data_IF_461889617645
#
_entry.id   IF_461889617645
#
_cell.length_a   1.000
_cell.length_b   1.000
_cell.length_c   1.000
_cell.angle_alpha   90.00
_cell.angle_beta   90.00
_cell.angle_gamma   90.00
#
_symmetry.space_group_name_H-M   'P 1'
#
loop_
_entity.id
_entity.type
_entity.pdbx_description
1 polymer ?
#
# COMPACT_ATOMS: atom_id res chain seq x y z
N UNK A 1 11.44 5.16 -7.39
CA UNK A 1 11.84 4.12 -5.88
C UNK A 1 11.48 2.95 -6.25
N UNK A 2 12.14 1.74 -6.06
CA UNK A 2 11.64 0.68 -6.31
C UNK A 2 11.64 -0.28 -4.80
N UNK A 3 10.44 -0.58 -3.93
CA UNK A 3 10.45 -1.35 -2.69
C UNK A 3 10.19 -2.90 -2.67
N UNK A 4 11.42 -3.66 -2.59
CA UNK A 4 11.01 -5.11 -2.25
C UNK A 4 9.80 -5.65 -2.21
N UNK A 5 9.12 -4.80 -0.76
CA UNK A 5 8.02 -4.97 0.19
C UNK A 5 7.28 -3.97 1.01
N UNK A 6 6.60 -4.20 1.86
CA UNK A 6 6.20 -3.24 2.83
C UNK A 6 6.96 -2.97 3.95
N UNK A 7 7.81 -3.62 4.25
CA UNK A 7 8.84 -3.42 5.17
C UNK A 7 9.60 -2.39 4.84
N UNK A 8 9.97 -2.76 4.04
CA UNK A 8 10.90 -1.49 2.96
C UNK A 8 10.59 0.05 3.12
N UNK A 9 9.12 0.06 2.61
CA UNK A 9 8.03 1.10 3.07
C UNK A 9 8.41 2.02 3.90
N UNK A 10 7.58 1.33 5.08
CA UNK A 10 7.01 1.56 6.33
C UNK A 10 9.07 2.36 6.98
N UNK A 11 9.71 1.87 6.38
CA UNK A 11 11.13 2.09 6.93
C UNK A 11 11.27 3.77 6.35
N UNK A 12 11.05 3.42 4.71
CA UNK A 12 11.53 4.52 3.87
C UNK A 12 10.73 5.82 4.56
N UNK A 13 9.21 6.05 5.15
CA UNK A 13 8.55 6.73 5.28
C UNK A 13 9.07 7.36 6.28
N UNK A 14 9.41 5.87 7.79
CA UNK A 14 9.80 6.81 9.38
C UNK A 14 11.29 7.80 8.73
N UNK A 15 12.21 7.13 8.02
CA UNK A 15 13.37 7.88 7.72
C UNK A 15 13.06 9.29 7.08
N UNK A 16 11.72 9.22 6.61
CA UNK A 16 11.30 11.48 5.93
C UNK A 16 10.66 11.65 7.10
N UNK A 17 10.24 11.43 8.45
CA UNK A 17 9.21 11.76 8.93
C UNK A 17 7.75 11.14 8.66
N UNK A 18 7.42 10.47 7.91
CA UNK A 18 6.23 10.14 7.08
C UNK A 18 5.55 9.20 7.97
N UNK A 19 5.73 8.53 8.92
CA UNK A 19 5.69 7.38 9.60
C UNK A 19 5.65 7.39 11.43
N UNK A 20 4.61 7.57 11.71
CA UNK A 20 4.67 7.55 13.48
C UNK A 20 4.22 6.12 13.84
N UNK A 21 5.09 5.79 14.73
CA UNK A 21 5.01 4.53 15.79
C UNK A 21 4.44 5.12 17.18
N UNK A 22 3.12 4.38 17.25
CA UNK A 22 2.30 4.69 18.45
C UNK A 22 2.86 3.13 19.48
N UNK A 23 3.39 3.91 20.61
CA UNK A 23 4.03 2.51 21.35
C UNK A 23 2.16 2.74 22.69
N UNK A 24 1.40 3.63 22.59
CA UNK A 24 0.48 3.36 23.85
C UNK A 24 -0.13 2.58 23.14
N UNK A 25 -0.83 1.48 24.08
CA UNK A 25 -1.86 1.07 24.36
C UNK A 25 -3.43 1.42 23.70
N UNK A 26 -3.97 1.25 22.41
CA UNK A 26 -5.08 1.80 21.46
C UNK A 26 -5.92 0.28 21.15
N UNK A 27 -7.36 0.83 21.64
CA UNK A 27 -8.03 -0.22 20.76
C UNK A 27 -8.58 -0.13 19.37
N UNK A 28 -8.56 -1.60 19.06
CA UNK A 28 -8.99 -1.66 17.30
C UNK A 28 -10.60 -1.37 17.35
N UNK A 29 -10.97 -1.12 18.47
CA UNK A 29 -12.96 -0.68 18.16
C UNK A 29 -12.68 0.93 18.36
N UNK A 30 -12.84 1.01 17.14
CA UNK A 30 -13.01 3.11 17.15
C UNK A 30 -11.90 3.78 17.26
N UNK A 31 -10.98 3.95 18.68
CA UNK A 31 -10.43 4.55 18.95
C UNK A 31 -9.66 4.65 17.72
N UNK A 32 -8.61 3.76 16.99
CA UNK A 32 -7.89 3.76 15.74
C UNK A 32 -8.08 4.53 14.95
N UNK A 33 -9.72 4.01 14.40
CA UNK A 33 -10.19 5.29 13.42
C UNK A 33 -9.87 6.72 13.92
N UNK A 34 -10.89 7.11 14.95
CA UNK A 34 -10.96 8.03 15.95
C UNK A 34 -9.08 9.16 15.46
N UNK A 35 -8.56 8.12 16.23
CA UNK A 35 -6.93 8.49 15.81
C UNK A 35 -6.92 9.06 14.32
N UNK A 36 -6.75 7.96 13.28
CA UNK A 36 -6.58 8.36 11.92
C UNK A 36 -7.17 9.42 11.36
N UNK A 37 -8.68 9.73 11.85
CA UNK A 37 -9.50 10.48 11.32
C UNK A 37 -8.56 12.09 11.64
N UNK A 38 -8.34 12.27 12.69
CA UNK A 38 -7.75 13.62 13.29
C UNK A 38 -6.23 13.59 12.31
N UNK A 39 -5.91 12.26 12.17
CA UNK A 39 -4.25 12.91 11.87
C UNK A 39 -4.40 12.68 10.24
N UNK A 40 -5.45 12.03 9.50
CA UNK A 40 -5.81 12.35 8.16
C UNK A 40 -6.57 13.58 8.18
N UNK A 41 -6.93 14.29 8.37
CA UNK A 41 -7.92 15.82 8.06
C UNK A 41 -6.76 16.60 8.57
N UNK A 42 -5.66 16.35 9.48
CA UNK A 42 -4.42 16.83 9.78
C UNK A 42 -3.26 17.13 8.98
N UNK A 43 -3.40 16.28 7.49
CA UNK A 43 -2.38 15.74 6.63
C UNK A 43 -1.43 15.25 7.27
N UNK A 44 -1.52 14.62 8.50
CA UNK A 44 -0.44 13.99 9.45
C UNK A 44 0.42 12.42 8.78
N UNK A 45 0.66 12.16 9.30
CA UNK A 45 1.96 10.82 8.85
C UNK A 45 0.88 9.67 8.80
N UNK A 46 1.82 8.46 8.26
CA UNK A 46 1.40 7.22 8.41
C UNK A 46 1.20 7.23 10.13
N UNK A 47 -0.01 5.86 10.36
CA UNK A 47 0.60 5.36 11.99
C UNK A 47 0.85 3.99 11.44
N UNK A 48 1.42 3.70 12.85
CA UNK A 48 2.53 2.09 13.15
C UNK A 48 1.79 2.16 14.32
N UNK A 49 0.75 1.53 14.65
CA UNK A 49 0.23 0.92 15.93
C UNK A 49 0.78 -0.46 16.57
N UNK A 50 1.51 -0.33 17.58
CA UNK A 50 2.89 -1.06 17.85
C UNK A 50 1.76 -1.82 19.16
N UNK A 51 0.68 -1.29 19.93
CA UNK A 51 0.16 -2.12 21.25
C UNK A 51 -1.47 -2.23 20.71
N UNK A 52 -1.90 -2.84 19.77
CA UNK A 52 -3.52 -2.67 19.81
C UNK A 52 -3.96 -3.36 21.10
N UNK A 53 -4.66 -3.04 21.28
CA UNK A 53 -5.80 -3.98 23.11
C UNK A 53 -6.29 -4.83 22.67
N UNK A 54 -5.22 -6.15 23.29
CA UNK A 54 -5.67 -7.72 23.03
C UNK A 54 -5.63 -8.08 22.03
N UNK A 55 -4.14 -7.80 21.06
CA UNK A 55 -3.39 -8.11 20.05
C UNK A 55 -2.06 -8.43 19.84
N UNK A 56 -1.53 -8.89 19.45
CA UNK A 56 -0.01 -8.99 19.48
C UNK A 56 0.50 -8.61 17.74
N UNK A 57 -0.43 -8.37 17.17
CA UNK A 57 0.03 -8.19 15.46
C UNK A 57 -0.20 -6.35 15.35
N UNK A 58 0.65 -5.92 15.05
CA UNK A 58 0.99 -4.22 14.58
C UNK A 58 -0.52 -4.05 13.59
N UNK A 59 -0.95 -2.96 13.76
CA UNK A 59 -1.85 -2.29 12.59
C UNK A 59 -0.93 -0.90 12.24
N UNK A 60 -0.84 -1.12 11.09
CA UNK A 60 -0.63 0.00 10.03
C UNK A 60 -1.34 0.64 9.25
N UNK A 61 -1.88 2.19 9.88
CA UNK A 61 -2.90 2.85 9.30
C UNK A 61 -2.84 3.63 8.78
N UNK A 62 -3.59 4.52 8.35
CA UNK A 62 -3.48 6.02 7.43
C UNK A 62 -2.26 6.13 6.47
N UNK A 63 -1.90 4.88 5.74
CA UNK A 63 -0.48 4.44 4.55
C UNK A 63 -0.44 5.77 3.50
N UNK A 64 -1.59 6.01 3.37
CA UNK A 64 -1.92 6.78 1.79
C UNK A 64 -2.71 8.14 2.42
N UNK A 65 -2.79 8.29 3.55
CA UNK A 65 -3.53 9.53 4.12
C UNK A 65 -2.79 11.04 3.24
N UNK A 66 -1.86 10.88 2.43
CA UNK A 66 -1.59 12.35 1.52
C UNK A 66 -1.73 11.97 0.12
N UNK A 67 -1.61 13.04 -0.65
CA UNK A 67 -0.91 12.55 -2.09
C UNK A 67 0.29 12.08 -2.34
N UNK A 68 0.93 12.70 -0.96
CA UNK A 68 2.49 12.72 -1.44
C UNK A 68 3.07 11.40 -1.32
N UNK A 69 2.40 10.33 -0.56
CA UNK A 69 2.92 8.99 0.35
C UNK A 69 1.64 8.05 -0.83
N UNK A 70 1.07 8.60 -1.61
CA UNK A 70 0.60 7.84 -2.86
C UNK A 70 1.11 8.08 -3.51
N UNK A 71 1.79 9.08 -4.32
CA UNK A 71 3.35 9.06 -5.09
C UNK A 71 4.02 8.28 -4.82
N UNK A 72 4.75 8.20 -3.26
CA UNK A 72 5.56 7.65 -2.95
C UNK A 72 5.36 5.96 -2.99
N UNK A 73 4.36 5.30 -3.21
CA UNK A 73 4.23 4.32 -2.77
C UNK A 73 4.05 3.38 -4.78
N UNK A 74 3.87 4.79 -5.21
CA UNK A 74 3.63 4.54 -7.14
C UNK A 74 5.35 4.17 -7.42
N UNK A 75 6.22 4.54 -6.77
CA UNK A 75 7.58 4.99 -6.67
C UNK A 75 8.05 6.44 -7.28
N UNK A 76 7.46 7.42 -7.16
CA UNK A 76 7.58 8.07 -7.47
C UNK A 76 7.65 9.58 -6.30
N UNK A 77 8.39 10.39 -6.77
CA UNK A 77 8.74 11.62 -5.73
C UNK A 77 7.99 12.70 -5.55
N UNK A 78 7.15 12.85 -6.71
CA UNK A 78 6.10 14.24 -6.99
C UNK A 78 4.98 13.41 -7.60
N UNK A 79 3.75 14.26 -6.84
CA UNK A 79 2.22 14.47 -6.96
C UNK A 79 2.21 14.10 -8.82
N UNK A 80 2.68 15.09 -9.44
CA UNK A 80 2.57 15.39 -10.51
C UNK A 80 2.91 14.29 -11.55
N UNK A 81 3.58 13.67 -11.35
CA UNK A 81 4.24 12.15 -12.07
C UNK A 81 2.99 11.41 -11.94
N UNK A 82 1.84 11.32 -11.26
CA UNK A 82 0.70 10.46 -11.51
C UNK A 82 0.39 10.55 -12.72
N UNK A 83 0.20 11.78 -13.25
CA UNK A 83 -0.49 11.83 -14.49
C UNK A 83 0.22 11.48 -15.68
N UNK A 84 1.51 11.06 -15.22
CA UNK A 84 2.61 10.05 -16.47
C UNK A 84 2.15 8.76 -16.18
N UNK A 85 1.48 8.68 -14.87
CA UNK A 85 0.96 7.14 -14.63
C UNK A 85 -0.27 6.90 -15.43
N UNK A 86 -1.15 7.54 -15.33
CA UNK A 86 -2.09 7.75 -15.96
C UNK A 86 -2.27 7.94 -17.17
N UNK A 87 -1.51 8.52 -17.97
CA UNK A 87 -1.07 8.43 -19.58
C UNK A 87 -0.51 7.11 -19.68
N UNK A 88 0.19 6.75 -18.99
CA UNK A 88 0.69 4.72 -19.44
C UNK A 88 -0.56 3.81 -19.41
N UNK A 89 -1.03 4.34 -17.62
CA UNK A 89 -2.53 3.02 -17.97
C UNK A 89 -3.42 3.36 -19.23
N UNK A 90 -3.69 4.67 -19.67
CA UNK A 90 -4.52 4.67 -20.63
C UNK A 90 -3.97 3.68 -21.72
N UNK A 91 -2.91 4.31 -22.23
CA UNK A 91 -2.23 3.68 -23.35
C UNK A 91 -2.05 2.18 -23.65
N UNK A 92 -2.39 1.44 -22.09
CA UNK A 92 -1.91 -0.36 -22.19
C UNK A 92 -3.44 -0.52 -22.33
N UNK A 93 -4.23 -0.01 -21.91
CA UNK A 93 -5.98 0.00 -22.72
C UNK A 93 -6.23 0.08 -23.21
N UNK A 94 -6.12 0.63 -24.50
CA UNK A 94 -5.80 0.37 -25.76
C UNK A 94 -4.62 0.84 -26.74
N UNK A 95 -4.13 -0.12 -27.00
CA UNK A 95 -2.53 0.37 -28.02
C UNK A 95 -3.20 0.55 -29.26
N UNK A 96 -2.90 1.53 -29.86
CA UNK A 96 -3.65 2.12 -31.06
C UNK A 96 -2.29 1.44 -31.92
N UNK A 97 -3.00 0.30 -32.71
CA UNK A 97 -2.28 -0.73 -33.94
C UNK A 97 -1.44 0.04 -34.53
N UNK A 98 0.22 -0.12 -34.99
CA UNK A 98 0.81 0.83 -35.06
C UNK A 98 0.44 1.00 -37.22
N UNK A 99 0.26 1.93 -37.46
CA UNK A 99 0.07 2.02 -38.46
C UNK A 99 1.16 1.70 -39.79
N UNK A 100 2.09 1.27 -39.43
CA UNK A 100 3.12 0.94 -40.21
C UNK A 100 4.42 0.78 -39.41
N UNK A 101 5.40 -0.09 -40.17
CA UNK A 101 6.21 -0.92 -39.69
C UNK A 101 7.65 0.56 -39.25
N UNK A 102 7.10 1.20 -39.73
CA UNK A 102 8.28 2.21 -39.40
C UNK A 102 7.71 3.18 -38.10
N UNK A 103 6.32 3.58 -37.74
CA UNK A 103 5.57 3.75 -36.52
C UNK A 103 6.30 2.51 -35.70
N UNK A 104 5.77 1.53 -35.99
CA UNK A 104 6.53 0.35 -35.10
C UNK A 104 7.80 0.58 -33.92
N UNK A 105 9.09 0.99 -35.02
CA UNK A 105 10.01 1.25 -34.50
C UNK A 105 10.24 2.47 -33.77
N UNK A 106 9.74 3.56 -34.13
CA UNK A 106 9.82 5.44 -33.39
C UNK A 106 8.88 4.91 -32.38
N UNK A 107 8.08 3.96 -31.77
CA UNK A 107 6.79 3.61 -31.06
C UNK A 107 7.58 2.77 -29.91
N UNK A 108 8.71 2.49 -30.10
CA UNK A 108 9.80 0.98 -29.43
C UNK A 108 9.13 0.67 -27.52
N UNK A 109 9.98 2.01 -27.75
CA UNK A 109 10.16 2.52 -26.72
C UNK A 109 8.89 2.68 -25.73
N UNK A 110 7.93 2.70 -26.32
CA UNK A 110 6.50 3.12 -25.66
C UNK A 110 6.12 1.29 -25.21
N UNK A 111 6.38 0.81 -25.65
CA UNK A 111 6.32 -0.97 -25.59
C UNK A 111 7.13 -1.67 -24.56
N UNK A 112 7.94 -0.84 -24.61
CA UNK A 112 9.55 -1.97 -23.59
C UNK A 112 8.58 -1.66 -21.88
N UNK A 113 8.11 -1.11 -21.08
CA UNK A 113 6.46 -1.70 -20.18
C UNK A 113 6.14 -2.46 -20.23
N UNK A 114 5.46 -3.07 -21.94
CA UNK A 114 4.78 -3.91 -21.27
C UNK A 114 4.89 -4.95 -21.60
N UNK A 115 6.74 -5.39 -22.41
CA UNK A 115 7.12 -6.59 -22.69
C UNK A 115 7.98 -7.22 -21.04
N UNK A 116 8.14 -6.28 -19.99
CA UNK A 116 8.79 -6.59 -19.08
C UNK A 116 7.78 -6.73 -17.61
N UNK A 117 6.55 -7.19 -17.41
CA UNK A 117 5.61 -7.68 -16.75
C UNK A 117 4.98 -9.18 -16.98
N UNK A 118 6.18 -9.85 -16.74
CA UNK A 118 6.12 -11.10 -16.46
C UNK A 118 5.37 -11.25 -14.86
N UNK A 119 4.64 -12.06 -14.06
CA UNK A 119 4.86 -12.03 -12.75
C UNK A 119 5.66 -13.02 -12.35
N UNK A 120 6.88 -13.10 -11.49
CA UNK A 120 7.74 -14.24 -11.05
C UNK A 120 7.00 -14.74 -9.90
N UNK A 121 7.23 -15.95 -10.67
CA UNK A 121 6.74 -17.16 -9.98
C UNK A 121 7.39 -17.58 -8.42
N UNK A 122 7.51 -17.49 -7.53
CA UNK A 122 8.42 -17.82 -6.23
C UNK A 122 7.64 -19.38 -5.58
N UNK A 123 8.95 -20.26 -5.24
CA UNK A 123 8.07 -21.19 -4.87
C UNK A 123 8.01 -21.32 -2.92
N UNK A 124 8.49 -19.85 -2.29
CA UNK A 124 8.70 -19.86 -1.14
C UNK A 124 8.77 -18.37 -0.83
N UNK A 125 8.12 -17.61 -0.20
CA UNK A 125 7.88 -16.05 1.00
C UNK A 125 7.89 -15.97 2.08
N UNK A 126 8.08 -15.09 2.13
CA UNK A 126 8.00 -14.75 3.81
C UNK A 126 6.78 -14.41 4.10
N UNK A 127 5.44 -14.19 3.22
CA UNK A 127 4.45 -14.86 3.53
C UNK A 127 3.89 -15.80 3.68
N UNK A 128 4.45 -16.75 3.70
CA UNK A 128 3.95 -18.25 4.03
C UNK A 128 4.88 -18.58 5.11
N UNK A 129 5.64 -18.17 6.19
CA UNK A 129 6.30 -18.16 7.21
C UNK A 129 5.83 -18.75 8.41
N UNK A 130 4.67 -18.78 8.80
CA UNK A 130 3.48 -18.75 9.48
C UNK A 130 2.42 -19.06 8.75
N UNK A 131 2.06 -20.77 8.76
CA UNK A 131 0.77 -21.42 8.24
C UNK A 131 -0.08 -22.16 8.71
N UNK A 132 -1.59 -21.35 9.30
CA UNK A 132 -2.86 -21.66 9.70
C UNK A 132 -3.98 -22.54 9.18
N UNK A 133 -3.88 -23.69 9.59
CA UNK A 133 -5.31 -24.53 8.46
C UNK A 133 -6.10 -25.07 9.41
N UNK A 134 -7.34 -25.18 9.14
CA UNK A 134 -8.66 -26.10 9.37
C UNK A 134 -8.70 -25.69 10.63
N UNK A 135 -8.92 -26.73 11.93
CA UNK A 135 -9.20 -25.90 13.17
C UNK A 135 -8.01 -24.39 14.19
N UNK A 136 -7.09 -24.79 13.35
CA UNK A 136 -6.29 -23.31 13.96
C UNK A 136 -5.95 -22.24 13.52
N UNK A 137 -7.48 -22.04 11.93
CA UNK A 137 -7.70 -20.85 11.85
C UNK A 137 -9.01 -20.00 12.51
N UNK A 138 -8.50 -18.48 13.06
CA UNK A 138 -9.38 -18.14 14.09
C UNK A 138 -8.93 -17.01 13.48
N UNK A 139 -9.83 -16.11 12.63
CA UNK A 139 -9.54 -15.00 12.26
C UNK A 139 -10.12 -13.66 13.78
N UNK A 140 -10.95 -14.15 14.90
CA UNK A 140 -10.52 -13.02 16.18
C UNK A 140 -8.74 -13.31 16.58
N UNK A 141 -7.99 -13.87 16.28
CA UNK A 141 -6.22 -13.26 16.27
C UNK A 141 -5.95 -12.43 15.38
N UNK A 142 -6.43 -11.68 14.55
CA UNK A 142 -6.44 -10.69 14.06
C UNK A 142 -6.66 -9.05 14.36
N UNK A 143 -6.28 -8.28 14.71
CA UNK A 143 -6.44 -6.81 15.46
C UNK A 143 -7.73 -6.27 13.94
N UNK A 144 -8.40 -6.52 13.70
CA UNK A 144 -9.76 -6.44 12.50
C UNK A 144 -10.55 -4.72 13.62
N UNK A 145 -9.98 -3.71 12.50
CA UNK A 145 -11.11 -2.65 13.16
C UNK A 145 -12.42 -2.52 13.05
N UNK A 146 -13.24 -2.64 14.24
CA UNK A 146 -14.57 -1.47 13.99
C UNK A 146 -14.59 -0.21 13.51
N UNK A 147 -15.04 0.35 12.76
CA UNK A 147 -14.52 1.84 12.35
C UNK A 147 -15.59 2.67 13.15
N UNK A 148 -16.62 2.37 12.75
CA UNK A 148 -17.90 3.69 13.43
C UNK A 148 -18.56 2.36 14.41
N UNK A 149 -19.79 3.29 15.60
CA UNK A 149 -20.13 3.26 16.30
C UNK A 149 -21.49 1.77 15.95
N UNK A 150 -21.73 2.28 14.90
CA UNK A 150 -23.18 1.46 14.24
C UNK A 150 -22.58 0.30 13.45
N UNK A 151 -21.42 0.23 12.82
CA UNK A 151 -20.74 -0.69 12.30
C UNK A 151 -21.39 -2.42 13.06
N UNK A 152 -21.29 -2.82 12.04
CA UNK A 152 -22.03 -4.65 12.37
C UNK A 152 -21.20 -5.17 12.90
N UNK A 153 -20.06 -4.53 12.90
CA UNK A 153 -18.64 -5.74 13.37
C UNK A 153 -17.59 -5.60 12.83
N UNK A 154 -15.74 -5.73 13.40
CA UNK A 154 -15.15 -5.77 12.41
C UNK A 154 -15.13 -6.35 11.11
#
# INVERSE_FOLDING_TARGET
MKYSDLRDFIAFLEKRGELKRITAEVDPNLEMTEICDRVLKAGGPALLFENPKGFTIPVLANLFGTPERVALGMGQEKVEALREVGELLAFLKEPEPPKSIKDLWDKRESFKPVLNMPVKVAKKAPCQEIVLEGDAVDLSQLPIQTCWPEDAGP
#
